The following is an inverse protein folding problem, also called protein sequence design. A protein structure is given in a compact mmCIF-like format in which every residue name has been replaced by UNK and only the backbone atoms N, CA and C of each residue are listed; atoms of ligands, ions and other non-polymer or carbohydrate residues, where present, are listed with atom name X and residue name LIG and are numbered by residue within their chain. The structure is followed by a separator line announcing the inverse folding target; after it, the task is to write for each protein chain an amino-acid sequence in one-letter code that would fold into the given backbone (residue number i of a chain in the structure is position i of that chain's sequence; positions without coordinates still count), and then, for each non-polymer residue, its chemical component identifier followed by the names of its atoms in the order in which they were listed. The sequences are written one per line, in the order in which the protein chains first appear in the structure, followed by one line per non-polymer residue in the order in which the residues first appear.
data_IF_402593435837
#
_entry.id   IF_402593435837
#
_cell.length_a   1.000
_cell.length_b   1.000
_cell.length_c   1.000
_cell.angle_alpha   90.00
_cell.angle_beta   90.00
_cell.angle_gamma   90.00
#
_symmetry.space_group_name_H-M   'P 1'
#
loop_
_entity.id
_entity.type
_entity.pdbx_description
1 polymer ?
#
# COMPACT_ATOMS: atom_id res chain seq x y z
N UNK A 1 -37.83 5.18 13.56
CA UNK A 1 -36.70 6.47 13.01
C UNK A 1 -35.90 6.25 14.19
N UNK A 2 -34.70 6.57 13.52
CA UNK A 2 -33.48 7.00 14.39
C UNK A 2 -32.68 6.61 15.27
N UNK A 3 -31.56 5.49 15.60
CA UNK A 3 -30.42 5.49 16.20
C UNK A 3 -29.66 5.23 15.28
N UNK A 4 -28.80 5.72 14.20
CA UNK A 4 -27.89 6.18 14.18
C UNK A 4 -26.59 6.48 14.95
N UNK A 5 -26.29 6.16 15.84
CA UNK A 5 -25.04 6.91 17.02
C UNK A 5 -24.26 7.58 16.62
N UNK A 6 -23.59 8.36 16.51
CA UNK A 6 -22.24 8.96 15.70
C UNK A 6 -20.53 7.91 15.90
N UNK A 7 -20.65 7.47 14.88
CA UNK A 7 -19.64 6.58 14.88
C UNK A 7 -18.46 7.36 16.24
N UNK A 8 -17.50 6.81 17.52
CA UNK A 8 -16.88 7.03 18.29
C UNK A 8 -15.77 7.42 17.57
N UNK A 9 -15.14 8.64 17.61
CA UNK A 9 -14.03 9.19 17.63
C UNK A 9 -13.03 8.85 18.52
N UNK A 10 -12.47 7.69 18.29
CA UNK A 10 -11.18 6.72 19.58
C UNK A 10 -10.21 8.22 19.26
N UNK A 11 -9.78 7.98 18.43
CA UNK A 11 -8.30 9.11 18.05
C UNK A 11 -8.12 9.91 16.87
N UNK A 12 -8.54 10.76 16.67
CA UNK A 12 -8.74 11.68 15.38
C UNK A 12 -7.50 11.96 14.53
N UNK A 13 -6.71 12.39 15.85
CA UNK A 13 -5.12 12.16 14.84
C UNK A 13 -4.85 10.87 14.18
N UNK A 14 -4.90 9.45 14.51
CA UNK A 14 -4.48 8.73 14.33
C UNK A 14 -5.40 8.00 13.18
N UNK A 15 -6.40 8.78 12.80
CA UNK A 15 -6.90 8.55 11.98
C UNK A 15 -6.80 9.37 10.48
N UNK A 16 -6.15 10.62 10.87
CA UNK A 16 -5.41 11.72 9.69
C UNK A 16 -4.40 10.84 9.11
N UNK A 17 -4.28 10.34 10.51
CA UNK A 17 -2.38 9.85 10.13
C UNK A 17 -2.27 9.10 9.28
N UNK A 18 -3.72 7.65 9.45
CA UNK A 18 -3.95 6.85 8.60
C UNK A 18 -4.76 7.13 7.32
N UNK A 19 -5.63 8.14 7.04
CA UNK A 19 -5.57 8.43 5.60
C UNK A 19 -4.60 8.97 5.00
N UNK A 20 -4.02 10.14 5.21
CA UNK A 20 -2.43 10.66 4.98
C UNK A 20 -1.31 9.72 4.46
N UNK A 21 -1.67 8.70 5.06
CA UNK A 21 -0.65 7.06 4.40
C UNK A 21 -0.98 6.90 3.60
N UNK A 22 -2.61 6.29 3.40
CA UNK A 22 -3.01 5.61 2.41
C UNK A 22 -3.31 6.45 1.31
N UNK A 23 -3.08 7.38 1.55
CA UNK A 23 -3.46 8.55 0.52
C UNK A 23 -1.66 8.48 -0.35
N UNK A 24 -0.86 8.44 -0.02
CA UNK A 24 1.03 8.45 0.07
C UNK A 24 1.32 7.51 -0.89
N UNK A 25 0.79 5.86 0.21
CA UNK A 25 0.99 4.89 -0.54
C UNK A 25 0.14 4.44 -2.18
N UNK A 26 -1.18 5.14 -2.56
CA UNK A 26 -1.93 4.80 -3.71
C UNK A 26 -1.23 5.90 -4.84
N UNK A 27 -0.06 7.28 -4.11
CA UNK A 27 0.30 8.30 -5.00
C UNK A 27 1.45 7.58 -4.99
N UNK A 28 2.16 6.49 -4.85
CA UNK A 28 3.71 5.85 -4.65
C UNK A 28 3.05 4.54 -5.69
N UNK A 29 2.09 3.28 -5.37
CA UNK A 29 1.93 2.48 -6.27
C UNK A 29 1.41 2.65 -7.33
N UNK A 30 0.95 3.84 -7.37
CA UNK A 30 0.34 4.77 -8.98
C UNK A 30 1.33 4.72 -10.00
N UNK A 31 3.03 5.08 -9.40
CA UNK A 31 4.07 4.99 -10.08
C UNK A 31 4.82 3.85 -10.07
N UNK A 32 3.84 2.38 -10.10
CA UNK A 32 4.62 1.46 -10.20
C UNK A 32 3.87 0.79 -11.65
N UNK A 33 4.81 -0.13 -12.45
CA UNK A 33 3.77 -0.45 -13.49
C UNK A 33 2.94 -1.83 -13.05
N UNK A 34 1.81 -1.08 -13.80
CA UNK A 34 0.19 -1.82 -13.56
C UNK A 34 0.41 -3.00 -12.54
N UNK A 35 0.83 -4.05 -13.11
CA UNK A 35 1.34 -5.78 -12.66
C UNK A 35 2.15 -5.47 -12.14
N UNK A 36 3.02 -4.63 -11.51
CA UNK A 36 3.66 -4.81 -10.42
C UNK A 36 2.96 -4.05 -9.21
N UNK A 37 2.10 -3.58 -9.29
CA UNK A 37 1.77 -2.45 -8.28
C UNK A 37 0.40 -3.83 -8.00
N UNK A 38 -0.52 -4.41 -8.85
CA UNK A 38 -1.37 -5.76 -8.65
C UNK A 38 -0.90 -6.88 -7.92
N UNK A 39 0.27 -7.39 -8.65
CA UNK A 39 0.95 -8.40 -7.44
C UNK A 39 1.23 -7.85 -6.13
N UNK A 40 1.59 -6.54 -5.55
CA UNK A 40 1.81 -6.10 -4.39
C UNK A 40 0.88 -6.12 -3.88
N UNK A 41 -0.32 -5.48 -4.44
CA UNK A 41 -1.69 -5.13 -3.35
C UNK A 41 -2.04 -6.53 -2.84
N UNK A 42 -2.37 -7.41 -4.03
CA UNK A 42 -2.49 -8.65 -3.42
C UNK A 42 -2.03 -9.24 -2.76
N UNK A 43 -0.54 -8.99 -2.62
CA UNK A 43 -0.04 -9.94 -1.71
C UNK A 43 -0.04 -9.40 -0.15
N UNK A 44 0.35 -7.87 -0.11
CA UNK A 44 0.87 -7.38 1.17
C UNK A 44 -0.56 -6.53 1.58
N UNK A 45 -1.37 -5.88 0.79
CA UNK A 45 -2.58 -5.62 1.15
C UNK A 45 -3.97 -6.17 1.37
N UNK A 46 -4.00 -7.13 -0.04
CA UNK A 46 -4.76 -8.23 0.04
C UNK A 46 -4.79 -9.55 1.11
N UNK A 47 -3.58 -9.55 1.07
CA UNK A 47 -3.07 -10.74 2.04
C UNK A 47 -3.39 -12.50 1.04
N UNK A 48 -3.45 -12.15 -0.33
CA UNK A 48 -3.40 -13.46 -0.66
C UNK A 48 -2.79 -14.18 -1.05
N UNK A 49 -2.47 -15.69 -1.51
CA UNK A 49 -1.49 -16.51 -1.12
C UNK A 49 -0.89 -16.36 -2.22
N UNK A 50 0.55 -16.48 -2.63
CA UNK A 50 1.60 -16.62 -3.68
C UNK A 50 1.15 -17.35 -4.29
N UNK A 51 0.40 -18.60 -4.11
CA UNK A 51 0.31 -19.64 -5.65
C UNK A 51 -1.17 -19.35 -6.07
N UNK A 52 -2.27 -18.98 -4.89
CA UNK A 52 -3.14 -18.22 -5.95
C UNK A 52 -3.06 -16.86 -6.98
N UNK A 53 -1.95 -16.38 -6.18
CA UNK A 53 -1.72 -14.58 -7.50
C UNK A 53 -1.26 -15.82 -8.47
N UNK A 54 -0.04 -16.60 -8.23
CA UNK A 54 0.44 -17.62 -9.67
C UNK A 54 -0.67 -17.86 -10.34
N UNK A 55 -2.01 -18.43 -9.88
CA UNK A 55 -3.02 -19.31 -11.12
C UNK A 55 -3.81 -18.13 -11.34
N UNK A 56 -4.15 -17.03 -10.58
CA UNK A 56 -4.80 -15.76 -10.71
C UNK A 56 -4.13 -14.90 -12.17
N UNK A 57 -2.87 -14.74 -11.93
CA UNK A 57 -2.54 -14.16 -12.82
C UNK A 57 -1.33 -14.69 -14.30
N UNK A 58 -1.46 -16.58 -13.92
CA UNK A 58 -1.04 -16.86 -15.31
C UNK A 58 0.31 -16.86 -14.93
N UNK A 59 1.48 -16.55 -13.72
CA UNK A 59 2.58 -16.25 -13.74
C UNK A 59 3.42 -17.21 -13.18
N UNK A 60 5.09 -17.72 -13.11
CA UNK A 60 5.86 -18.53 -12.22
C UNK A 60 6.12 -17.67 -11.08
N UNK A 61 6.29 -19.02 -10.13
CA UNK A 61 6.60 -18.18 -8.71
C UNK A 61 7.93 -17.29 -8.59
N UNK A 62 8.73 -17.62 -9.88
CA UNK A 62 9.64 -16.97 -10.08
C UNK A 62 9.46 -15.65 -10.79
N UNK A 63 8.84 -15.33 -11.43
CA UNK A 63 8.71 -13.93 -11.80
C UNK A 63 7.77 -13.63 -10.77
N UNK A 64 6.98 -13.81 -10.16
CA UNK A 64 6.20 -12.86 -8.67
C UNK A 64 7.30 -12.83 -7.73
N UNK A 65 8.33 -13.40 -7.23
CA UNK A 65 9.29 -12.99 -6.59
C UNK A 65 10.26 -11.90 -7.02
N UNK A 66 10.27 -11.73 -8.59
CA UNK A 66 11.31 -10.70 -9.03
C UNK A 66 10.26 -9.19 -9.47
N UNK A 67 8.62 -9.55 -9.02
CA UNK A 67 7.80 -8.30 -9.28
C UNK A 67 7.27 -7.86 -7.79
N UNK A 68 7.51 -8.67 -7.04
CA UNK A 68 7.40 -8.32 -5.38
C UNK A 68 8.63 -7.69 -4.81
N UNK A 69 10.14 -8.36 -5.55
CA UNK A 69 11.34 -7.65 -5.36
C UNK A 69 10.81 -6.12 -5.50
N UNK A 70 11.18 -6.05 -6.86
CA UNK A 70 10.87 -4.74 -7.80
C UNK A 70 9.35 -3.89 -6.86
N UNK A 71 8.38 -4.20 -6.74
CA UNK A 71 7.14 -3.35 -5.82
C UNK A 71 7.71 -2.65 -4.68
N UNK A 72 8.67 -3.96 -4.06
CA UNK A 72 9.21 -3.33 -2.75
C UNK A 72 10.52 -2.18 -2.53
N UNK A 73 11.30 -2.65 -3.52
CA UNK A 73 12.18 -1.14 -3.73
C UNK A 73 11.73 -0.08 -4.18
N UNK A 74 11.05 0.11 -5.15
CA UNK A 74 10.03 1.56 -5.90
C UNK A 74 9.51 1.94 -4.74
N UNK A 75 8.53 1.11 -4.21
CA UNK A 75 7.57 1.68 -3.20
C UNK A 75 8.28 1.94 -1.85
N UNK A 76 9.34 1.62 -1.27
CA UNK A 76 10.51 2.13 -0.40
C UNK A 76 11.44 3.17 -0.89
N UNK A 77 11.41 3.96 -2.12
CA UNK A 77 12.19 4.98 -2.33
C UNK A 77 11.35 6.23 -2.14
N UNK A 78 9.75 5.77 -3.22
CA UNK A 78 8.70 6.59 -2.80
C UNK A 78 8.30 7.05 -1.51
N UNK A 79 8.16 6.40 -0.63
CA UNK A 79 7.85 6.51 0.56
C UNK A 79 8.63 7.13 1.53
N UNK A 80 10.29 7.12 0.95
CA UNK A 80 10.85 7.43 1.96
C UNK A 80 11.17 9.05 1.60
N UNK A 81 10.87 9.29 0.16
CA UNK A 81 11.19 10.92 -0.54
C UNK A 81 9.50 11.70 0.22
N UNK A 82 8.40 10.56 -0.19
CA UNK A 82 6.89 11.42 -0.04
C UNK A 82 6.55 11.50 1.73
N UNK A 83 6.87 10.42 2.57
CA UNK A 83 6.34 10.25 3.80
C UNK A 83 7.59 10.23 4.49
N UNK A 84 8.41 9.39 4.63
CA UNK A 84 9.52 9.50 6.07
C UNK A 84 9.99 10.80 5.97
N UNK A 85 10.86 11.22 4.62
CA UNK A 85 11.51 12.59 4.75
C UNK A 85 10.50 14.00 4.92
N UNK A 86 9.45 14.08 5.47
CA UNK A 86 8.90 15.45 5.38
C UNK A 86 8.75 15.64 6.56
N UNK A 87 9.39 14.79 8.12
CA UNK A 87 9.12 15.23 9.02
C UNK A 87 10.52 16.08 9.97
N UNK A 88 11.91 15.50 8.74
CA UNK A 88 12.83 16.33 9.30
C UNK A 88 13.24 17.81 8.98
N UNK A 89 12.41 18.77 7.93
CA UNK A 89 12.10 19.69 7.74
C UNK A 89 11.45 20.73 8.97
N UNK A 90 11.36 20.08 9.80
CA UNK A 90 10.48 21.06 11.10
C UNK A 90 12.08 21.05 12.19
N UNK A 91 12.81 21.71 11.97
CA UNK A 91 14.08 22.21 12.75
C UNK A 91 14.95 23.42 12.51
#
# INVERSE_FOLDING_TARGET
MDATAPQQWDNPGASLDNEVFWKTYRDCSNKLPKNIATVFNLREVDGVESKEICALLNISENNLWVMLHRARAALRRCLETNWFGKEAVAK
#
